data_IF_822704426392
#
_entry.id   IF_822704426392
#
_cell.length_a   1.000
_cell.length_b   1.000
_cell.length_c   1.000
_cell.angle_alpha   90.00
_cell.angle_beta   90.00
_cell.angle_gamma   90.00
#
_symmetry.space_group_name_H-M   'P 1'
#
loop_
_entity.id
_entity.type
_entity.pdbx_description
1 polymer ?
#
# COMPACT_ATOMS: atom_id res chain seq x y z
N UNK A 1 15.48 -15.98 -9.29
CA UNK A 1 14.75 -14.42 -8.89
C UNK A 1 13.37 -15.38 -8.76
N UNK A 2 12.76 -14.62 -8.25
CA UNK A 2 11.81 -14.91 -7.38
C UNK A 2 10.11 -14.46 -8.28
N UNK A 3 9.64 -14.80 -9.68
CA UNK A 3 8.82 -14.14 -10.41
C UNK A 3 7.61 -14.08 -9.30
N UNK A 4 7.30 -14.49 -8.77
CA UNK A 4 5.45 -14.32 -7.93
C UNK A 4 6.06 -13.66 -6.80
N UNK A 5 6.87 -13.31 -6.11
CA UNK A 5 6.95 -12.19 -5.53
C UNK A 5 6.89 -10.77 -5.94
N UNK A 6 7.30 -10.57 -7.02
CA UNK A 6 7.48 -9.48 -7.78
C UNK A 6 5.74 -9.20 -7.94
N UNK A 7 5.21 -10.21 -8.55
CA UNK A 7 3.32 -9.66 -8.71
C UNK A 7 2.95 -9.66 -8.21
N UNK A 8 3.00 -10.30 -6.96
CA UNK A 8 2.21 -9.72 -5.58
C UNK A 8 2.45 -8.52 -5.04
N UNK A 9 3.46 -8.20 -5.02
CA UNK A 9 4.05 -6.86 -5.15
C UNK A 9 3.47 -5.71 -6.35
N UNK A 10 3.35 -5.78 -7.37
CA UNK A 10 2.64 -5.72 -8.45
C UNK A 10 1.34 -4.81 -8.66
N UNK A 11 0.35 -6.21 -7.80
CA UNK A 11 -0.95 -6.06 -7.50
C UNK A 11 -1.13 -4.77 -6.54
N UNK A 12 -0.38 -5.04 -5.65
CA UNK A 12 -0.54 -3.74 -4.21
C UNK A 12 0.08 -2.46 -5.02
N UNK A 13 0.52 -2.38 -5.64
CA UNK A 13 0.96 -0.91 -5.70
C UNK A 13 -0.07 -0.49 -6.80
N UNK A 14 -0.43 -1.31 -7.81
CA UNK A 14 -1.15 -0.98 -8.84
C UNK A 14 -2.61 -0.70 -8.13
N UNK A 15 -3.21 -1.36 -6.43
CA UNK A 15 -4.62 -1.50 -5.82
C UNK A 15 -4.28 0.13 -5.44
N UNK A 16 -3.13 0.05 -4.71
CA UNK A 16 -3.00 1.72 -3.97
C UNK A 16 -3.04 3.07 -4.73
N UNK A 17 -2.71 2.52 -6.30
CA UNK A 17 -2.85 3.84 -7.05
C UNK A 17 -4.40 3.90 -7.37
N UNK A 18 -4.97 2.72 -7.71
CA UNK A 18 -6.73 3.11 -8.09
C UNK A 18 -7.24 3.41 -6.54
N UNK A 19 -7.17 2.86 -5.36
CA UNK A 19 -7.75 3.30 -4.48
C UNK A 19 -7.41 4.54 -3.88
N UNK A 20 -6.52 5.29 -4.25
CA UNK A 20 -6.17 6.51 -4.33
C UNK A 20 -6.70 7.46 -5.15
N UNK A 21 -7.24 7.21 -6.11
CA UNK A 21 -7.72 8.05 -7.52
C UNK A 21 -9.88 7.86 -6.68
N UNK A 22 -9.64 6.53 -6.76
CA UNK A 22 -11.24 5.86 -6.64
C UNK A 22 -11.67 5.45 -5.25
N UNK A 23 -13.05 5.41 -5.14
CA UNK A 23 -13.46 4.67 -3.79
C UNK A 23 -12.96 3.45 -4.13
N UNK A 24 -13.43 2.88 -2.62
CA UNK A 24 -12.77 1.25 -2.85
C UNK A 24 -13.77 0.21 -3.77
N UNK A 25 -15.36 1.08 -3.68
CA UNK A 25 -16.54 0.47 -4.37
C UNK A 25 -16.11 0.37 -5.64
N UNK A 26 -15.84 1.35 -6.41
CA UNK A 26 -15.47 1.51 -7.65
C UNK A 26 -14.36 0.83 -8.50
N UNK A 27 -13.38 0.29 -7.41
CA UNK A 27 -12.57 -0.92 -8.08
C UNK A 27 -12.61 -2.27 -7.84
N UNK A 28 -12.51 -2.94 -8.73
CA UNK A 28 -12.53 -4.67 -8.72
C UNK A 28 -11.72 -5.34 -9.04
N UNK A 29 -11.39 -6.71 -8.21
CA UNK A 29 -10.34 -7.27 -8.59
C UNK A 29 -9.73 -7.40 -10.41
N UNK A 30 -11.16 -7.82 -10.99
CA UNK A 30 -10.63 -7.42 -12.76
C UNK A 30 -10.30 -6.50 -13.22
N UNK A 31 -10.31 -5.38 -12.43
CA UNK A 31 -9.59 -4.18 -13.13
C UNK A 31 -8.74 -3.97 -13.06
N UNK A 32 -8.07 -4.32 -11.85
CA UNK A 32 -6.66 -4.47 -11.77
C UNK A 32 -6.32 -5.14 -12.24
N UNK A 33 -6.71 -6.69 -12.50
CA UNK A 33 -5.82 -7.76 -13.26
C UNK A 33 -6.11 -7.29 -14.63
N UNK A 34 -6.92 -6.73 -15.08
CA UNK A 34 -6.55 -5.97 -16.49
C UNK A 34 -6.00 -5.03 -16.86
N UNK A 35 -5.68 -4.11 -16.06
CA UNK A 35 -4.72 -3.22 -15.81
C UNK A 35 -3.27 -3.32 -15.84
N UNK A 36 -3.13 -4.44 -15.60
CA UNK A 36 -1.77 -5.77 -15.51
C UNK A 36 -1.67 -6.70 -16.63
N UNK A 37 -2.22 -7.03 -17.07
CA UNK A 37 -2.21 -7.90 -18.56
C UNK A 37 -2.30 -9.25 -17.83
N UNK A 38 -2.63 -9.65 -16.38
CA UNK A 38 -3.35 -10.60 -15.64
C UNK A 38 -4.35 -11.28 -15.71
N UNK A 39 -4.51 -12.75 -15.73
CA UNK A 39 -5.85 -13.70 -16.07
C UNK A 39 -6.64 -13.58 -14.85
N UNK A 40 -7.87 -13.82 -14.89
CA UNK A 40 -8.36 -13.37 -13.51
C UNK A 40 -8.37 -14.61 -13.21
N UNK A 41 -7.65 -16.13 -12.96
CA UNK A 41 -7.29 -17.38 -12.23
C UNK A 41 -5.99 -16.49 -11.18
N UNK A 42 -5.61 -15.75 -12.03
CA UNK A 42 -3.86 -15.38 -11.03
C UNK A 42 -4.27 -14.35 -10.20
N UNK A 43 -4.71 -13.64 -10.79
CA UNK A 43 -5.28 -12.43 -10.08
C UNK A 43 -6.24 -13.01 -8.38
N UNK A 44 -7.50 -13.65 -8.75
CA UNK A 44 -7.79 -14.59 -6.89
C UNK A 44 -6.97 -15.72 -6.96
N UNK A 45 -5.79 -16.45 -7.67
CA UNK A 45 -4.66 -16.72 -6.69
C UNK A 45 -3.74 -15.90 -5.84
N UNK A 46 -3.98 -14.86 -5.96
CA UNK A 46 -2.90 -14.08 -5.35
C UNK A 46 -3.82 -13.23 -3.49
N UNK A 47 -5.12 -13.11 -4.58
CA UNK A 47 -5.99 -12.05 -3.67
C UNK A 47 -7.48 -12.99 -3.84
N UNK A 48 -8.03 -13.87 -2.87
CA UNK A 48 -9.07 -14.41 -3.12
C UNK A 48 -10.68 -13.51 -3.26
N UNK A 49 -10.55 -12.66 -2.26
CA UNK A 49 -11.31 -11.52 -2.06
C UNK A 49 -10.73 -10.14 -2.34
N UNK A 50 -11.40 -9.15 -2.80
CA UNK A 50 -11.32 -7.46 -2.79
C UNK A 50 -11.04 -7.14 -1.75
N UNK A 51 -11.15 -7.79 0.08
CA UNK A 51 -10.87 -7.29 0.92
C UNK A 51 -10.18 -7.69 1.24
N UNK A 52 -9.56 -8.66 0.74
CA UNK A 52 -8.10 -9.51 1.27
C UNK A 52 -6.87 -8.73 1.07
N UNK A 53 -7.34 -7.59 -0.71
CA UNK A 53 -6.40 -7.06 -1.27
C UNK A 53 -6.45 -5.85 -0.44
N UNK A 54 -7.67 -4.74 -0.22
CA UNK A 54 -7.99 -3.70 0.68
C UNK A 54 -6.64 -3.72 2.12
N UNK A 55 -7.52 -5.02 3.05
CA UNK A 55 -6.38 -5.35 3.68
C UNK A 55 -5.11 -5.44 3.60
N UNK A 56 -4.62 -5.89 2.71
CA UNK A 56 -3.35 -5.91 2.30
C UNK A 56 -2.58 -4.54 2.26
N UNK A 57 -3.17 -3.36 1.08
CA UNK A 57 -3.34 -2.06 0.73
C UNK A 57 -3.04 -1.26 2.41
N UNK A 58 -3.84 -2.03 2.88
CA UNK A 58 -3.71 -0.72 3.91
C UNK A 58 -2.54 -1.47 4.96
N UNK A 59 -2.22 -2.35 5.18
CA UNK A 59 -1.56 -3.00 5.84
C UNK A 59 0.13 -2.26 5.79
N UNK A 60 0.11 -2.11 4.13
CA UNK A 60 1.45 -1.55 3.45
C UNK A 60 1.39 -0.54 3.95
N UNK A 61 0.65 0.36 3.93
CA UNK A 61 0.35 1.62 3.59
C UNK A 61 0.57 2.72 5.61
N UNK A 62 -0.19 1.64 5.76
CA UNK A 62 -0.09 1.73 7.18
C UNK A 62 1.75 1.67 7.47
N UNK A 63 2.20 0.42 7.53
CA UNK A 63 3.44 0.31 7.95
C UNK A 63 4.73 1.33 6.80
N UNK A 64 4.33 1.71 5.91
CA UNK A 64 4.82 2.74 5.41
C UNK A 64 4.88 4.07 6.13
N UNK A 65 4.13 4.62 6.43
CA UNK A 65 3.48 5.56 7.72
C UNK A 65 4.11 5.51 8.41
N UNK A 66 4.33 4.47 9.24
CA UNK A 66 4.83 4.26 10.55
C UNK A 66 6.26 3.96 10.57
N UNK A 67 6.97 3.81 9.45
CA UNK A 67 8.68 3.79 8.87
C UNK A 67 8.80 5.32 9.24
N UNK A 68 7.95 5.90 8.32
CA UNK A 68 8.00 7.71 8.02
C UNK A 68 7.91 8.25 9.27
N UNK A 69 7.27 8.09 9.97
CA UNK A 69 6.77 8.81 10.82
C UNK A 69 8.08 8.54 12.20
N UNK A 70 8.27 7.25 12.00
CA UNK A 70 9.53 6.73 12.91
C UNK A 70 10.82 7.15 12.75
N UNK A 71 11.46 7.16 11.21
CA UNK A 71 12.41 7.90 10.67
C UNK A 71 12.81 9.22 10.85
N UNK A 72 11.18 10.16 11.35
CA UNK A 72 12.20 11.63 11.85
C UNK A 72 11.89 11.70 13.33
N UNK A 73 12.06 10.78 14.12
CA UNK A 73 12.38 10.78 15.62
C UNK A 73 14.01 10.73 16.02
N UNK A 74 14.45 11.81 15.79
CA UNK A 74 16.04 12.03 15.93
C UNK A 74 15.75 12.55 17.94
N UNK A 75 15.92 11.59 18.69
CA UNK A 75 15.96 11.64 19.89
C UNK A 75 16.97 12.55 20.88
N UNK A 76 18.24 12.75 19.52
CA UNK A 76 19.18 13.68 20.32
C UNK A 76 18.65 15.28 20.15
N UNK A 77 17.76 15.44 19.48
CA UNK A 77 16.92 16.98 19.54
C UNK A 77 16.28 17.30 20.28
N UNK A 78 15.81 18.62 20.74
CA UNK A 78 15.32 19.16 21.83
C UNK A 78 13.33 18.27 21.41
N UNK A 79 12.45 18.30 22.54
CA UNK A 79 11.35 17.09 22.16
C UNK A 79 10.12 18.26 21.37
N UNK A 80 10.32 19.29 21.30
CA UNK A 80 9.47 20.64 20.50
C UNK A 80 9.93 20.44 18.77
N UNK A 81 11.32 20.34 18.76
CA UNK A 81 12.05 19.92 17.05
C UNK A 81 11.56 18.93 16.80
N UNK A 82 11.22 17.40 17.68
CA UNK A 82 10.94 15.73 17.62
C UNK A 82 9.25 16.00 16.90
N UNK A 83 8.81 16.79 17.51
CA UNK A 83 7.22 17.15 17.42
C UNK A 83 6.64 17.52 16.20
N UNK A 84 7.91 18.90 16.02
CA UNK A 84 7.30 19.43 14.78
C UNK A 84 8.07 18.74 13.73
N UNK A 85 8.62 17.53 13.27
CA UNK A 85 8.91 16.75 12.40
C UNK A 85 8.27 15.66 12.41
N UNK A 86 7.50 14.96 13.36
CA UNK A 86 6.37 14.11 13.59
C UNK A 86 5.27 14.78 12.90
N UNK A 87 4.54 15.84 12.92
CA UNK A 87 3.88 16.64 12.17
C UNK A 87 4.30 16.89 10.61
N UNK A 88 5.24 17.24 10.54
CA UNK A 88 5.71 17.42 9.41
C UNK A 88 5.76 16.19 8.28
N UNK A 89 6.02 14.60 9.29
CA UNK A 89 6.17 13.68 7.90
C UNK A 89 4.65 13.14 7.84
N UNK A 90 3.12 13.15 8.48
CA UNK A 90 1.89 13.11 8.40
C UNK A 90 1.22 13.76 7.10
N UNK A 91 1.77 15.12 6.34
CA UNK A 91 1.83 15.72 5.80
C UNK A 91 2.18 15.20 4.20
#
# INVERSE_FOLDING_TARGET
>A
MNHLTNRRQDILEKARKFFSEKSFHAVSLEDISRSLGMGKSTMYHYFPTKQDLITEVLKESASELYKRVYNQIDRSKPIKEQIKNLVAAVR
#
